data_IF_463883950532
#
_entry.id   IF_463883950532
#
_cell.length_a   1.000
_cell.length_b   1.000
_cell.length_c   1.000
_cell.angle_alpha   90.00
_cell.angle_beta   90.00
_cell.angle_gamma   90.00
#
_symmetry.space_group_name_H-M   'P 1'
#
loop_
_entity.id
_entity.type
_entity.pdbx_description
1 polymer ?
#
# COMPACT_ATOMS: atom_id res chain seq x y z
N UNK A 1 3.86 19.78 8.47
CA UNK A 1 2.92 19.87 8.02
C UNK A 1 1.67 18.85 8.37
N UNK A 2 0.72 19.21 8.93
CA UNK A 2 -0.20 18.25 9.72
C UNK A 2 -1.22 17.89 8.77
N UNK A 3 -2.20 16.90 8.64
CA UNK A 3 -3.25 16.46 7.95
C UNK A 3 -3.95 15.71 8.85
N UNK A 4 -5.10 16.08 9.63
CA UNK A 4 -5.97 15.43 10.77
C UNK A 4 -7.46 15.28 9.39
N UNK A 5 -8.04 13.86 10.11
CA UNK A 5 -9.02 13.49 9.18
C UNK A 5 -9.86 13.09 9.77
N UNK A 6 -10.82 13.06 10.51
CA UNK A 6 -11.77 12.31 11.53
C UNK A 6 -13.07 12.32 10.63
N UNK A 7 -13.89 11.41 9.56
CA UNK A 7 -15.00 11.85 9.23
C UNK A 7 -15.40 10.26 9.01
N UNK A 8 -17.49 10.74 8.70
CA UNK A 8 -17.65 9.48 8.75
C UNK A 8 -18.48 9.82 7.19
N UNK A 9 -18.79 8.97 6.31
CA UNK A 9 -19.58 9.25 5.25
C UNK A 9 -20.78 7.97 5.09
N UNK A 10 -21.87 7.81 4.79
CA UNK A 10 -23.00 6.76 4.52
C UNK A 10 -22.93 6.84 3.03
N UNK A 11 -22.60 5.95 2.09
CA UNK A 11 -23.17 5.73 0.85
C UNK A 11 -24.35 4.93 0.66
N UNK A 12 -24.79 4.33 1.35
CA UNK A 12 -26.11 3.34 1.59
C UNK A 12 -25.34 1.94 1.15
N UNK A 13 -24.97 1.19 0.24
CA UNK A 13 -23.89 0.12 0.12
C UNK A 13 -23.23 0.03 0.82
N UNK A 14 -22.25 1.06 1.59
CA UNK A 14 -21.05 1.02 2.79
C UNK A 14 -20.73 2.07 3.24
N UNK A 15 -20.22 2.43 4.60
CA UNK A 15 -19.93 2.80 5.25
C UNK A 15 -18.63 3.45 5.77
N UNK A 16 -18.07 4.83 5.06
CA UNK A 16 -16.82 4.83 5.26
C UNK A 16 -16.42 5.55 6.96
N UNK A 17 -15.37 4.94 7.59
CA UNK A 17 -14.92 5.97 9.14
C UNK A 17 -13.39 6.16 8.82
N UNK A 18 -13.25 7.13 8.80
CA UNK A 18 -11.64 6.77 8.89
C UNK A 18 -11.47 8.55 9.91
N UNK A 19 -10.47 8.02 10.96
CA UNK A 19 -9.79 8.58 11.81
C UNK A 19 -8.04 8.51 11.49
N UNK A 20 -7.33 9.49 10.98
CA UNK A 20 -6.05 9.59 10.83
C UNK A 20 -5.99 10.67 11.23
N UNK A 21 -4.22 10.54 11.77
CA UNK A 21 -3.47 11.59 11.62
C UNK A 21 -2.20 11.47 11.05
N UNK A 22 -1.39 12.68 10.07
CA UNK A 22 -0.29 12.49 9.56
C UNK A 22 0.43 13.93 10.00
N UNK A 23 1.93 13.42 10.03
CA UNK A 23 2.79 14.66 10.19
C UNK A 23 4.08 14.03 8.98
N UNK A 24 4.29 15.43 8.28
CA UNK A 24 5.35 15.39 7.38
C UNK A 24 6.12 13.68 6.57
N UNK A 25 5.13 12.83 6.44
CA UNK A 25 5.49 11.76 5.76
C UNK A 25 4.49 11.49 4.70
N UNK A 26 5.05 10.78 3.84
CA UNK A 26 3.58 9.76 2.58
C UNK A 26 3.37 8.77 3.33
N UNK A 27 2.24 9.23 3.18
CA UNK A 27 0.97 8.14 4.29
C UNK A 27 0.27 7.00 2.85
N UNK A 28 0.70 6.31 3.36
CA UNK A 28 -0.12 5.03 2.40
C UNK A 28 -1.28 4.48 2.87
N UNK A 29 -2.74 4.70 1.40
CA UNK A 29 -3.63 4.44 1.66
C UNK A 29 -3.77 2.85 1.28
N UNK A 30 -3.54 1.38 1.97
CA UNK A 30 -3.52 0.08 1.92
C UNK A 30 -4.89 -0.92 1.54
N UNK A 31 -5.63 -1.12 0.87
CA UNK A 31 -6.42 -2.10 0.69
C UNK A 31 -7.12 -2.40 -0.45
N UNK A 32 -7.90 -3.54 -0.70
CA UNK A 32 -8.59 -4.05 -1.91
C UNK A 32 -9.59 -2.93 -2.49
N UNK A 33 -9.68 -3.14 -3.74
CA UNK A 33 -10.44 -2.08 -4.79
C UNK A 33 -11.71 -1.91 -3.84
N UNK A 34 -12.08 -1.08 -3.82
CA UNK A 34 -13.73 -0.53 -3.15
C UNK A 34 -13.37 -0.54 -1.59
N UNK A 35 -12.45 -0.57 -1.11
CA UNK A 35 -12.79 -0.52 0.35
C UNK A 35 -12.94 0.90 1.05
N UNK A 36 -12.73 1.72 0.15
CA UNK A 36 -12.89 3.46 0.58
C UNK A 36 -11.84 4.42 0.44
N UNK A 37 -10.48 4.30 -0.06
CA UNK A 37 -9.27 4.65 -0.07
C UNK A 37 -9.33 6.16 -0.88
N UNK A 38 -9.90 5.79 -2.52
CA UNK A 38 -10.22 6.96 -3.26
C UNK A 38 -11.43 8.00 -2.85
N UNK A 39 -12.21 7.35 -1.94
CA UNK A 39 -13.30 8.14 -1.67
C UNK A 39 -12.85 9.15 -0.54
N UNK A 40 -12.00 8.28 0.41
CA UNK A 40 -11.44 9.26 1.34
C UNK A 40 -10.49 10.35 1.20
N UNK A 41 -9.88 10.31 -0.75
CA UNK A 41 -8.81 10.86 -0.95
C UNK A 41 -9.99 12.28 -1.48
N UNK A 42 -11.11 12.32 -1.53
CA UNK A 42 -12.45 12.87 -2.43
C UNK A 42 -13.25 13.91 -1.53
N UNK A 43 -12.75 13.59 -0.27
CA UNK A 43 -13.35 14.25 0.79
C UNK A 43 -12.40 15.47 1.84
N UNK A 44 -10.54 14.43 1.15
CA UNK A 44 -10.13 15.63 1.58
C UNK A 44 -10.03 16.54 0.99
N UNK A 45 -9.88 16.29 -0.59
CA UNK A 45 -9.77 17.44 -2.06
C UNK A 45 -11.23 18.34 -2.15
N UNK A 46 -12.32 18.08 -0.81
CA UNK A 46 -13.75 18.46 -1.26
C UNK A 46 -14.45 18.18 -2.60
N UNK A 47 -14.25 17.17 -3.34
CA UNK A 47 -15.49 16.25 -3.94
C UNK A 47 -16.57 15.83 -3.55
N UNK A 48 -16.24 15.32 -2.64
CA UNK A 48 -16.97 14.59 -1.87
C UNK A 48 -17.25 15.16 -0.26
N UNK A 49 -18.87 15.80 -0.16
CA UNK A 49 -18.61 15.88 1.28
C UNK A 49 -19.05 15.00 2.19
N UNK A 50 -18.19 14.65 3.45
CA UNK A 50 -18.39 13.73 4.42
C UNK A 50 -20.34 14.50 4.96
N UNK A 51 -20.35 12.99 5.38
CA UNK A 51 -21.92 13.62 6.73
C UNK A 51 -21.53 13.97 8.22
N UNK A 52 -20.65 13.79 8.56
CA UNK A 52 -20.14 13.74 9.99
C UNK A 52 -18.51 14.03 9.92
N UNK A 53 -18.16 14.58 11.34
CA UNK A 53 -16.51 14.91 11.33
C UNK A 53 -15.88 16.01 11.24
N UNK A 54 -14.53 16.11 10.68
CA UNK A 54 -13.29 17.16 10.42
C UNK A 54 -12.73 16.96 9.65
N UNK A 55 -11.81 17.79 8.66
CA UNK A 55 -10.76 17.61 8.17
C UNK A 55 -10.12 19.41 8.05
N UNK A 56 -8.60 18.88 8.84
CA UNK A 56 -7.85 19.98 9.08
C UNK A 56 -6.64 19.66 8.60
N UNK A 57 -6.12 20.52 7.35
CA UNK A 57 -5.04 20.88 7.19
C UNK A 57 -3.88 21.84 6.89
N UNK A 58 -2.69 21.68 8.12
CA UNK A 58 -1.84 22.83 8.25
C UNK A 58 -2.16 23.40 9.56
N UNK A 59 -3.59 23.14 10.49
CA UNK A 59 -4.18 24.08 11.09
C UNK A 59 -5.55 24.86 10.31
N UNK A 60 -5.54 24.74 8.99
CA UNK A 60 -6.56 25.62 8.49
C UNK A 60 -8.14 24.26 8.65
N UNK A 61 -9.11 24.72 8.92
CA UNK A 61 -10.15 23.73 8.83
C UNK A 61 -10.89 23.73 7.74
N UNK A 62 -10.71 22.55 6.94
CA UNK A 62 -11.35 22.45 5.62
C UNK A 62 -12.80 21.86 5.37
N UNK A 63 -13.19 21.03 6.18
CA UNK A 63 -14.88 20.36 6.72
C UNK A 63 -14.96 20.69 7.89
N UNK A 64 -15.65 20.70 8.60
CA UNK A 64 -16.33 20.52 10.16
C UNK A 64 -17.95 20.76 9.97
N UNK A 65 -18.24 19.26 10.00
CA UNK A 65 -20.16 19.03 10.44
C UNK A 65 -20.82 19.92 11.26
N UNK A 66 -20.13 20.09 12.58
CA UNK A 66 -20.84 20.85 13.56
C UNK A 66 -20.75 22.26 13.53
N UNK A 67 -19.36 23.14 13.12
CA UNK A 67 -19.49 24.11 12.76
C UNK A 67 -20.36 24.81 11.31
N UNK A 68 -20.53 23.53 10.46
CA UNK A 68 -20.96 24.00 8.76
C UNK A 68 -20.22 24.62 7.92
N UNK A 69 -18.43 23.95 7.93
CA UNK A 69 -17.36 24.65 7.40
C UNK A 69 -17.59 23.12 6.58
N UNK A 70 -17.51 23.74 4.89
CA UNK A 70 -17.17 23.42 3.75
C UNK A 70 -16.19 23.85 2.89
N UNK A 71 -15.22 24.08 2.79
CA UNK A 71 -14.18 25.07 1.93
C UNK A 71 -14.57 24.24 0.07
N UNK A 72 -15.04 24.61 -0.88
CA UNK A 72 -14.73 24.42 -1.68
C UNK A 72 -13.59 23.95 -2.39
N UNK A 73 -13.69 22.89 -3.31
CA UNK A 73 -12.12 22.32 -3.77
C UNK A 73 -11.12 23.42 -3.96
N UNK A 74 -10.81 24.47 -5.03
CA UNK A 74 -10.34 25.62 -5.58
C UNK A 74 -9.98 26.44 -4.20
N UNK A 75 -10.18 26.13 -2.63
CA UNK A 75 -9.79 26.91 -1.85
C UNK A 75 -8.68 25.79 -0.61
N UNK A 76 -8.93 24.59 -1.13
CA UNK A 76 -8.30 23.80 -0.03
C UNK A 76 -6.84 23.16 -0.20
N UNK A 77 -6.06 23.81 -0.95
CA UNK A 77 -4.69 24.51 -1.73
C UNK A 77 -4.40 22.38 -1.88
N UNK A 78 -4.91 21.83 -2.38
CA UNK A 78 -4.94 20.37 -2.66
C UNK A 78 -4.23 19.89 -3.82
N UNK A 79 -3.32 19.59 -4.47
CA UNK A 79 -3.07 18.49 -5.73
C UNK A 79 -3.58 17.63 -5.94
N UNK A 80 -4.41 17.13 -7.00
CA UNK A 80 -4.75 15.82 -6.41
C UNK A 80 -4.93 15.41 -8.22
N UNK A 81 -4.32 13.56 -8.43
CA UNK A 81 -4.04 13.12 -9.31
C UNK A 81 -4.93 11.95 -9.09
N UNK A 82 -5.79 12.15 -9.92
CA UNK A 82 -6.57 10.90 -10.18
C UNK A 82 -6.09 9.97 -11.01
N UNK A 83 -6.96 8.62 -11.14
CA UNK A 83 -6.17 7.09 -11.14
C UNK A 83 -6.58 6.98 -12.97
N UNK A 84 -7.14 8.05 -13.47
CA UNK A 84 -7.29 8.16 -15.24
C UNK A 84 -6.60 9.62 -15.39
N UNK A 85 -5.61 10.15 -15.06
CA UNK A 85 -4.76 11.33 -15.07
C UNK A 85 -5.96 12.18 -15.01
N UNK A 86 -6.92 12.13 -15.54
CA UNK A 86 -7.83 13.51 -15.69
C UNK A 86 -7.83 14.82 -16.56
N UNK A 87 -7.17 14.13 -17.60
CA UNK A 87 -6.20 15.66 -18.22
C UNK A 87 -7.36 16.27 -19.22
N UNK A 88 -7.62 17.28 -19.77
CA UNK A 88 -8.64 17.80 -20.39
C UNK A 88 -8.34 17.99 -21.86
N UNK A 89 -9.16 16.99 -22.98
CA UNK A 89 -8.64 16.49 -24.07
C UNK A 89 -8.59 17.69 -25.06
N UNK A 90 -9.66 18.38 -24.34
CA UNK A 90 -9.92 19.79 -25.37
C UNK A 90 -8.40 20.70 -25.22
N UNK A 91 -8.14 20.95 -24.32
CA UNK A 91 -6.76 21.45 -23.80
C UNK A 91 -5.62 21.11 -24.26
N UNK A 92 -4.56 21.89 -24.43
CA UNK A 92 -3.27 21.74 -24.54
C UNK A 92 -2.52 21.29 -23.56
N UNK A 93 -1.10 20.62 -23.61
CA UNK A 93 -0.82 20.39 -22.26
C UNK A 93 -0.12 21.74 -21.66
N UNK A 94 0.30 22.77 -22.17
CA UNK A 94 -0.05 24.40 -21.56
C UNK A 94 -0.94 24.49 -20.60
N UNK A 95 -1.90 24.44 -21.36
CA UNK A 95 -3.37 24.95 -20.67
C UNK A 95 -3.85 24.15 -19.57
N UNK A 96 -3.96 22.57 -19.82
CA UNK A 96 -3.79 22.00 -18.36
C UNK A 96 -3.44 22.08 -17.56
N UNK A 97 -1.82 22.60 -18.00
CA UNK A 97 -1.11 23.18 -16.49
C UNK A 97 -1.20 24.37 -16.13
N UNK A 98 -1.51 25.33 -16.98
CA UNK A 98 -2.19 26.21 -16.45
C UNK A 98 -3.43 26.82 -15.94
N UNK A 99 -4.28 25.34 -15.49
CA UNK A 99 -5.50 25.61 -15.24
C UNK A 99 -5.76 25.62 -13.72
N UNK A 100 -4.86 25.64 -12.79
CA UNK A 100 -4.90 25.44 -11.59
C UNK A 100 -4.14 26.91 -11.44
N UNK A 101 -3.56 27.87 -12.31
CA UNK A 101 -2.54 28.83 -12.29
C UNK A 101 -3.29 30.57 -12.89
N UNK A 102 -4.40 30.39 -12.55
CA UNK A 102 -5.73 31.61 -12.94
C UNK A 102 -5.30 32.75 -12.18
N UNK A 103 -4.87 33.23 -11.48
CA UNK A 103 -4.48 33.85 -10.74
C UNK A 103 -3.25 34.38 -10.76
N UNK A 104 -2.82 33.96 -11.47
CA UNK A 104 -1.12 34.83 -12.27
C UNK A 104 -0.91 35.34 -13.37
N UNK A 105 0.13 36.51 -13.33
CA UNK A 105 -0.09 36.83 -14.94
C UNK A 105 0.84 35.95 -15.93
N UNK A 106 0.40 36.05 -17.39
CA UNK A 106 1.03 35.48 -18.58
C UNK A 106 2.31 34.91 -18.38
N UNK A 107 3.39 35.99 -18.14
CA UNK A 107 4.65 35.66 -17.78
C UNK A 107 5.09 34.83 -16.85
N UNK A 108 4.73 34.67 -15.73
CA UNK A 108 4.45 33.93 -14.16
C UNK A 108 3.63 31.84 -14.98
N UNK A 109 3.14 32.52 -15.16
CA UNK A 109 2.43 31.11 -15.81
C UNK A 109 3.86 30.08 -17.16
N UNK A 110 3.96 31.06 -17.65
CA UNK A 110 5.01 30.66 -19.13
C UNK A 110 5.98 30.05 -18.62
N UNK A 111 6.76 30.50 -17.24
CA UNK A 111 7.95 30.43 -16.36
C UNK A 111 7.30 29.00 -15.84
N UNK A 112 6.29 28.64 -14.71
CA UNK A 112 6.18 27.72 -14.28
C UNK A 112 5.93 26.65 -15.29
N UNK A 113 4.64 26.51 -16.27
CA UNK A 113 4.64 25.72 -17.70
C UNK A 113 5.85 25.30 -18.10
N UNK A 114 7.50 25.80 -18.42
CA UNK A 114 8.57 25.75 -18.70
C UNK A 114 9.25 24.88 -17.56
N UNK A 115 9.10 25.09 -16.58
CA UNK A 115 9.46 24.65 -15.56
C UNK A 115 9.36 23.04 -14.91
N UNK A 116 8.05 22.97 -15.25
CA UNK A 116 7.85 21.41 -14.83
C UNK A 116 7.58 20.72 -16.44
N UNK A 117 7.35 21.59 -17.48
CA UNK A 117 7.75 20.20 -18.26
C UNK A 117 9.34 19.81 -18.27
N UNK A 118 10.37 20.48 -17.93
CA UNK A 118 11.56 20.75 -17.91
C UNK A 118 11.60 19.25 -17.36
N UNK A 119 11.33 19.86 -15.60
CA UNK A 119 11.18 18.85 -14.66
C UNK A 119 10.40 17.23 -14.86
N UNK A 120 9.54 17.33 -16.10
CA UNK A 120 8.48 15.83 -16.25
C UNK A 120 9.04 15.53 -17.65
N UNK A 121 10.27 16.16 -18.09
CA UNK A 121 11.24 16.20 -19.50
C UNK A 121 10.72 15.26 -20.81
N UNK A 122 9.71 16.67 -20.59
CA UNK A 122 8.23 17.13 -21.84
C UNK A 122 8.68 18.44 -22.41
N UNK A 123 10.01 19.10 -22.74
CA UNK A 123 10.15 20.00 -23.68
C UNK A 123 9.78 20.09 -24.52
N UNK A 124 8.85 21.44 -25.12
CA UNK A 124 8.57 21.37 -26.64
C UNK A 124 7.16 20.29 -26.94
N UNK A 125 6.47 19.88 -25.90
CA UNK A 125 5.24 19.20 -25.84
C UNK A 125 4.07 20.25 -25.60
N UNK A 126 4.58 21.75 -25.51
CA UNK A 126 3.50 22.69 -24.88
C UNK A 126 2.05 22.84 -25.53
N UNK A 127 2.34 22.87 -26.93
CA UNK A 127 1.12 22.99 -27.96
C UNK A 127 0.57 21.52 -28.22
N UNK A 128 1.17 20.77 -28.01
CA UNK A 128 0.34 19.01 -27.68
C UNK A 128 -0.73 19.21 -27.32
N UNK A 129 -1.63 18.09 -27.33
CA UNK A 129 -2.85 17.56 -26.64
C UNK A 129 -2.88 16.16 -26.57
N UNK A 130 -3.41 15.99 -24.94
CA UNK A 130 -3.43 14.60 -24.35
C UNK A 130 -3.51 13.54 -25.03
N UNK A 131 -4.37 13.50 -26.64
CA UNK A 131 -4.04 12.10 -27.14
C UNK A 131 -2.75 11.82 -28.00
N UNK A 132 -2.23 12.50 -28.37
CA UNK A 132 -0.81 12.97 -28.58
C UNK A 132 0.25 12.15 -27.90
N UNK A 133 -0.44 12.06 -26.80
CA UNK A 133 0.93 11.67 -25.57
C UNK A 133 0.43 10.20 -25.15
N UNK A 134 2.01 9.16 -24.66
CA UNK A 134 1.64 8.18 -24.23
C UNK A 134 0.87 8.27 -22.96
N UNK A 135 0.45 7.13 -22.08
CA UNK A 135 0.22 6.87 -21.07
C UNK A 135 0.80 7.47 -20.03
N UNK A 136 2.12 7.25 -20.07
CA UNK A 136 3.87 7.64 -19.06
C UNK A 136 3.48 8.92 -19.36
N UNK A 137 3.58 9.81 -20.28
CA UNK A 137 3.29 11.43 -20.57
C UNK A 137 2.28 11.78 -20.31
N UNK A 138 0.93 11.43 -20.55
CA UNK A 138 -0.49 11.54 -19.77
C UNK A 138 0.07 11.61 -18.08
N UNK A 139 0.67 10.82 -17.84
CA UNK A 139 0.94 10.46 -16.53
C UNK A 139 1.49 11.87 -16.02
N UNK A 140 2.90 12.02 -16.53
CA UNK A 140 3.93 13.14 -16.20
C UNK A 140 3.28 14.29 -16.19
N UNK A 141 2.10 14.78 -17.44
CA UNK A 141 1.81 16.07 -17.19
C UNK A 141 0.50 16.34 -16.64
N UNK A 142 0.00 15.06 -15.73
CA UNK A 142 -1.04 15.20 -14.88
C UNK A 142 -0.11 15.65 -13.42
N UNK A 143 0.51 15.18 -13.05
CA UNK A 143 1.89 15.26 -11.98
C UNK A 143 2.47 17.16 -11.89
N UNK A 144 2.73 17.41 -13.51
CA UNK A 144 3.05 18.76 -13.50
C UNK A 144 1.79 19.08 -13.17
N UNK A 145 0.61 19.33 -13.78
CA UNK A 145 -0.95 20.21 -13.42
C UNK A 145 -0.76 20.03 -11.61
N UNK A 146 -0.68 18.60 -10.89
CA UNK A 146 -1.06 18.73 -9.51
C UNK A 146 0.22 19.71 -8.84
N UNK A 147 1.25 19.74 -9.29
CA UNK A 147 2.42 20.63 -8.62
C UNK A 147 2.56 21.82 -8.95
N UNK A 148 2.11 22.32 -9.99
CA UNK A 148 2.54 23.37 -10.83
C UNK A 148 1.72 24.81 -9.61
N UNK A 149 0.98 24.89 -8.87
CA UNK A 149 0.20 25.58 -8.19
C UNK A 149 0.61 25.78 -6.51
N UNK A 150 1.80 25.03 -6.40
CA UNK A 150 2.22 24.08 -5.50
C UNK A 150 1.55 24.34 -3.81
N UNK A 151 0.46 22.93 -3.90
CA UNK A 151 -0.33 22.83 -3.25
C UNK A 151 0.61 22.22 -1.69
N UNK A 152 -0.45 22.54 -0.91
CA UNK A 152 -0.18 22.07 0.50
C UNK A 152 0.27 20.49 0.72
N UNK A 153 -1.17 19.77 0.16
CA UNK A 153 -0.97 18.52 -0.27
C UNK A 153 -0.94 17.86 -1.33
N UNK A 154 -0.69 16.49 -1.46
CA UNK A 154 -0.69 15.94 -2.91
C UNK A 154 -1.50 15.00 -2.71
N UNK A 155 -2.66 14.63 -3.11
CA UNK A 155 -3.31 13.39 -3.06
C UNK A 155 -3.04 12.55 -4.58
N UNK A 156 -2.20 11.38 -4.21
CA UNK A 156 -2.51 10.48 -5.68
C UNK A 156 -3.06 9.03 -5.60
N UNK A 157 -3.94 8.95 -6.33
CA UNK A 157 -5.20 7.88 -6.34
C UNK A 157 -4.54 7.16 -7.22
N UNK A 158 -3.89 5.99 -6.54
CA UNK A 158 -3.53 4.64 -7.31
C UNK A 158 -2.24 5.03 -9.37
N UNK A 159 -1.50 6.36 -8.75
CA UNK A 159 -1.00 6.86 -9.83
C UNK A 159 -0.30 5.91 -11.49
N UNK A 160 -0.27 4.51 -10.71
CA UNK A 160 0.70 3.30 -11.82
C UNK A 160 -0.65 2.59 -12.21
N UNK A 161 -1.80 2.06 -11.98
CA UNK A 161 -2.88 1.49 -12.06
C UNK A 161 -3.24 1.11 -13.90
N UNK A 162 -3.03 2.20 -14.38
CA UNK A 162 -2.80 2.34 -16.00
C UNK A 162 -2.05 2.33 -16.62
N UNK A 163 -0.27 1.51 -16.10
CA UNK A 163 0.60 1.63 -17.01
C UNK A 163 1.21 -0.47 -16.75
N UNK A 164 1.91 -0.88 -17.93
CA UNK A 164 2.39 -1.82 -18.02
C UNK A 164 3.44 -1.89 -17.41
N UNK A 165 3.65 -2.96 -16.68
CA UNK A 165 4.43 -3.96 -15.57
C UNK A 165 5.50 -3.16 -15.89
N UNK A 166 6.62 -3.32 -16.94
CA UNK A 166 7.94 -2.78 -17.09
C UNK A 166 8.31 -0.80 -16.99
N UNK A 167 7.24 -0.37 -17.50
CA UNK A 167 7.12 1.01 -17.52
C UNK A 167 7.05 1.54 -16.27
N UNK A 168 6.00 0.62 -15.06
CA UNK A 168 5.71 0.93 -13.53
C UNK A 168 7.00 1.07 -12.91
N UNK A 169 8.00 0.41 -12.84
CA UNK A 169 9.27 0.60 -12.32
C UNK A 169 10.48 1.87 -12.45
N UNK A 170 9.78 2.42 -13.82
CA UNK A 170 10.47 3.48 -14.32
C UNK A 170 10.40 4.64 -13.57
N UNK A 171 8.66 4.73 -13.99
CA UNK A 171 7.60 5.63 -13.54
C UNK A 171 7.33 5.83 -11.73
N UNK A 172 7.70 5.18 -11.31
CA UNK A 172 8.00 4.72 -9.72
C UNK A 172 9.62 5.55 -9.22
N UNK A 173 10.27 5.09 -9.69
CA UNK A 173 11.24 5.69 -9.26
C UNK A 173 11.33 7.45 -9.93
N UNK A 174 11.01 7.54 -10.66
CA UNK A 174 10.52 9.02 -11.08
C UNK A 174 9.65 9.90 -10.31
N UNK A 175 8.76 9.41 -9.84
CA UNK A 175 8.19 9.74 -8.88
C UNK A 175 8.76 9.89 -7.65
N UNK A 176 9.49 8.86 -7.23
CA UNK A 176 10.09 9.59 -5.89
C UNK A 176 11.20 10.41 -6.19
N UNK A 177 12.14 10.25 -6.89
CA UNK A 177 12.55 11.86 -7.16
C UNK A 177 11.71 13.29 -7.24
N UNK A 178 11.01 13.06 -7.88
CA UNK A 178 9.91 14.21 -7.80
C UNK A 178 9.00 14.66 -6.26
N UNK A 179 9.25 13.95 -5.57
CA UNK A 179 8.92 13.79 -4.41
C UNK A 179 9.60 14.18 -3.35
N UNK A 180 11.10 13.82 -3.45
CA UNK A 180 12.11 14.50 -2.39
C UNK A 180 12.13 15.83 -2.43
N UNK A 181 11.60 16.66 -3.47
CA UNK A 181 11.99 17.99 -3.39
C UNK A 181 10.43 18.74 -3.13
N UNK A 182 9.65 17.96 -3.16
CA UNK A 182 8.11 18.23 -2.32
C UNK A 182 8.22 18.81 -0.95
N UNK A 183 7.44 19.63 -0.02
CA UNK A 183 7.87 19.79 0.67
C UNK A 183 6.18 19.61 1.65
N UNK A 184 5.76 19.51 0.81
CA UNK A 184 3.86 19.18 1.49
C UNK A 184 3.45 17.69 1.94
N UNK A 185 2.85 17.96 2.57
CA UNK A 185 1.92 16.33 3.14
C UNK A 185 1.72 15.57 1.66
N UNK A 186 1.81 14.24 1.79
CA UNK A 186 1.57 13.56 0.78
C UNK A 186 0.90 12.28 1.14
N UNK A 187 -0.20 11.56 0.35
CA UNK A 187 -1.56 10.96 0.93
C UNK A 187 -1.21 9.91 -0.48
N UNK A 188 -0.61 8.43 -0.60
CA UNK A 188 -0.36 7.97 -1.66
C UNK A 188 -1.45 6.52 -1.79
N UNK A 189 -2.57 6.44 -2.23
CA UNK A 189 -3.50 5.48 -2.36
C UNK A 189 -3.02 4.00 -3.51
N UNK A 190 -2.75 3.36 -3.24
CA UNK A 190 -2.50 1.69 -4.11
C UNK A 190 -3.12 0.47 -3.53
N UNK A 191 -3.10 -0.15 -3.89
CA UNK A 191 -3.38 -2.15 -3.78
C UNK A 191 -2.43 -2.79 -4.08
N UNK A 192 -1.30 -2.34 -4.69
CA UNK A 192 -0.02 -2.72 -4.70
C UNK A 192 0.92 -2.54 -3.40
N UNK A 193 1.04 -3.62 -3.13
CA UNK A 193 1.98 -3.74 -1.63
C UNK A 193 3.41 -3.33 -1.93
N UNK A 194 3.83 -3.87 -2.95
CA UNK A 194 5.17 -2.94 -3.41
C UNK A 194 5.54 -1.38 -3.68
N UNK A 195 4.26 -1.32 -4.07
CA UNK A 195 4.73 0.33 -4.92
C UNK A 195 4.34 0.98 -2.92
N UNK A 196 3.45 0.41 -1.99
CA UNK A 196 3.13 0.87 -0.98
C UNK A 196 4.11 0.72 -0.14
N UNK A 197 4.94 0.02 -0.22
CA UNK A 197 6.49 -0.60 0.88
C UNK A 197 7.47 0.44 0.19
N UNK A 198 7.78 0.69 -0.53
CA UNK A 198 8.85 1.26 -1.51
C UNK A 198 8.20 2.82 -1.68
N UNK A 199 7.54 3.20 -1.46
CA UNK A 199 6.94 5.18 -1.42
C UNK A 199 6.64 5.39 -0.58
N UNK A 200 6.11 4.70 0.46
CA UNK A 200 5.58 4.91 1.84
C UNK A 200 6.51 5.12 3.00
N UNK A 201 6.12 6.30 3.81
CA UNK A 201 6.83 5.68 5.47
C UNK A 201 5.70 5.52 6.28
N UNK A 202 4.86 5.97 6.33
CA UNK A 202 3.49 5.16 7.54
C UNK A 202 2.45 4.78 6.35
N UNK A 203 1.67 3.72 6.57
CA UNK A 203 0.36 3.08 6.14
C UNK A 203 -1.11 3.16 7.48
N UNK A 204 -1.66 2.96 5.99
CA UNK A 204 -3.28 2.70 7.09
C UNK A 204 -3.76 1.96 6.19
N UNK A 205 -4.20 0.83 6.62
CA UNK A 205 -5.17 -0.54 6.14
C UNK A 205 -6.09 0.02 5.61
N UNK A 206 -7.29 -0.25 4.99
CA UNK A 206 -8.63 0.02 4.79
C UNK A 206 -9.37 -1.35 4.40
N UNK A 207 -10.00 -1.66 5.14
CA UNK A 207 -11.30 -2.45 4.99
C UNK A 207 -12.51 -2.49 4.79
N UNK A 208 -13.09 -2.79 4.22
CA UNK A 208 -14.94 -2.53 3.87
C UNK A 208 -15.02 -0.89 4.80
N UNK A 209 -14.67 0.03 3.95
CA UNK A 209 -15.02 1.80 4.96
C UNK A 209 -14.08 2.15 5.94
N UNK A 210 -13.68 0.89 6.74
CA UNK A 210 -13.06 1.27 7.64
C UNK A 210 -11.47 1.47 7.35
N UNK A 211 -10.88 2.39 8.31
CA UNK A 211 -9.40 2.74 8.30
C UNK A 211 -8.49 2.51 9.24
N UNK A 212 -7.98 1.55 9.66
CA UNK A 212 -7.24 1.15 10.59
C UNK A 212 -6.62 2.03 11.29
N UNK A 213 -5.65 1.37 12.24
CA UNK A 213 -4.84 2.77 12.78
C UNK A 213 -3.52 3.01 11.85
N UNK A 214 -2.74 3.74 11.57
CA UNK A 214 -1.85 4.70 11.09
C UNK A 214 -0.90 3.55 11.91
N UNK A 215 0.27 2.99 11.29
CA UNK A 215 1.70 2.09 11.77
C UNK A 215 2.60 2.66 10.39
N UNK A 216 3.72 2.53 11.01
CA UNK A 216 5.34 2.87 10.40
C UNK A 216 5.26 1.18 9.52
N UNK A 217 5.55 1.80 8.15
CA UNK A 217 5.76 0.46 7.66
C UNK A 217 6.40 -1.13 7.79
N UNK A 218 7.56 -1.14 8.45
CA UNK A 218 8.79 -1.94 8.85
C UNK A 218 7.88 -2.52 9.54
N UNK A 219 7.30 -1.84 11.11
CA UNK A 219 6.11 -2.70 11.80
C UNK A 219 5.08 -2.91 11.35
N UNK A 220 4.05 -2.67 10.21
CA UNK A 220 3.00 -3.18 10.01
C UNK A 220 3.53 -4.63 9.23
N UNK A 221 4.88 -4.63 8.47
CA UNK A 221 5.14 -5.71 7.29
C UNK A 221 5.57 -6.74 8.16
N UNK A 222 6.81 -6.27 9.45
CA UNK A 222 7.37 -6.97 9.88
C UNK A 222 6.49 -7.92 11.65
N UNK A 223 5.14 -7.02 12.03
CA UNK A 223 4.59 -7.47 13.19
C UNK A 223 3.33 -6.70 12.91
N UNK A 224 2.38 -7.55 11.70
CA UNK A 224 0.92 -7.12 11.64
C UNK A 224 0.61 -7.73 13.27
N UNK A 225 -0.89 -6.91 13.89
CA UNK A 225 -1.38 -6.66 15.19
C UNK A 225 -3.02 -7.62 15.05
N UNK A 226 -3.43 -7.22 13.63
CA UNK A 226 -4.79 -8.33 13.08
C UNK A 226 -4.40 -8.81 12.10
N UNK A 227 -5.71 -9.91 11.79
CA UNK A 227 -5.71 -10.89 10.71
C UNK A 227 -6.10 -9.74 9.13
N UNK A 228 -6.71 -8.49 9.47
CA UNK A 228 -6.90 -7.90 8.30
C UNK A 228 -5.51 -7.17 7.80
N UNK A 229 -4.57 -6.67 8.68
CA UNK A 229 -3.17 -6.60 8.12
C UNK A 229 -2.20 -7.75 7.61
N UNK A 230 -2.71 -8.86 8.25
CA UNK A 230 -1.29 -9.68 7.61
C UNK A 230 -1.92 -10.29 6.32
N UNK A 231 -3.12 -10.13 6.04
CA UNK A 231 -4.09 -10.80 4.77
C UNK A 231 -3.32 -9.58 3.47
N UNK A 232 -3.84 -8.43 4.43
CA UNK A 232 -3.95 -7.18 3.11
C UNK A 232 -2.42 -6.46 3.15
N UNK A 233 -1.28 -7.09 3.67
CA UNK A 233 -0.01 -6.99 3.91
C UNK A 233 0.94 -8.31 2.97
N UNK A 234 0.27 -9.42 2.93
CA UNK A 234 0.33 -10.41 1.86
C UNK A 234 0.86 -11.68 2.25
N UNK A 235 0.75 -11.70 4.00
CA UNK A 235 1.08 -12.92 4.36
C UNK A 235 0.06 -14.08 4.36
N UNK A 236 0.93 -15.55 3.18
CA UNK A 236 -0.22 -16.19 3.09
C UNK A 236 0.17 -17.80 3.72
N UNK A 237 0.43 -17.58 4.75
CA UNK A 237 0.62 -18.45 5.85
C UNK A 237 0.04 -18.29 7.17
N UNK A 238 -1.23 -18.07 7.92
CA UNK A 238 -1.77 -17.90 8.82
C UNK A 238 -2.68 -19.25 9.66
N UNK A 239 -2.27 -19.56 10.75
CA UNK A 239 -3.05 -20.30 11.45
C UNK A 239 -3.60 -19.99 12.99
N UNK A 240 -4.88 -20.43 13.15
CA UNK A 240 -5.54 -20.05 14.85
C UNK A 240 -4.19 -21.13 15.41
N UNK A 241 -4.46 -20.54 17.12
CA UNK A 241 -3.18 -21.18 17.50
C UNK A 241 -4.36 -21.41 18.93
N UNK A 242 -3.73 -22.79 19.49
CA UNK A 242 -4.03 -22.77 20.99
C UNK A 242 -2.06 -22.49 21.55
N UNK A 243 -2.72 -21.72 22.51
CA UNK A 243 -1.22 -21.89 23.72
C UNK A 243 -1.07 -22.60 24.40
N UNK A 244 0.27 -23.33 24.43
CA UNK A 244 0.77 -24.12 25.10
C UNK A 244 1.43 -23.55 26.49
N UNK A 245 2.18 -22.99 26.01
CA UNK A 245 2.86 -21.77 27.07
C UNK A 245 3.25 -20.59 26.81
N UNK A 246 4.22 -19.49 27.66
CA UNK A 246 4.50 -17.98 27.15
C UNK A 246 4.80 -18.34 25.67
N UNK A 247 5.88 -19.31 25.36
CA UNK A 247 7.01 -18.75 24.07
C UNK A 247 5.80 -20.20 23.25
N UNK A 248 5.39 -20.88 23.31
CA UNK A 248 4.81 -21.76 22.17
C UNK A 248 3.40 -22.48 22.06
N UNK A 249 3.05 -22.11 21.00
CA UNK A 249 1.73 -22.46 20.69
C UNK A 249 1.50 -23.73 19.46
N UNK A 250 0.29 -24.09 19.49
CA UNK A 250 0.26 -25.37 18.59
C UNK A 250 -0.80 -24.78 17.75
N UNK A 251 -0.52 -24.83 16.15
CA UNK A 251 -1.30 -24.11 14.99
C UNK A 251 -1.99 -25.09 14.69
N UNK A 252 -3.05 -24.81 14.47
CA UNK A 252 -4.03 -25.56 14.22
C UNK A 252 -4.10 -25.88 13.08
N UNK A 253 -4.14 -25.27 11.75
CA UNK A 253 -4.65 -24.98 10.52
C UNK A 253 -3.38 -26.01 9.98
N UNK A 254 -2.27 -25.86 10.92
CA UNK A 254 -0.80 -27.08 10.20
C UNK A 254 -0.34 -27.80 10.95
N UNK A 255 -1.68 -27.94 11.93
CA UNK A 255 -0.83 -29.85 12.64
C UNK A 255 0.28 -29.62 13.06
N UNK A 256 1.32 -28.20 13.56
CA UNK A 256 2.48 -28.55 14.06
C UNK A 256 2.40 -27.43 15.47
N UNK A 257 3.69 -27.40 16.22
CA UNK A 257 3.93 -26.43 17.44
C UNK A 257 4.91 -25.90 16.96
N UNK A 258 4.80 -24.35 17.39
CA UNK A 258 5.85 -23.47 16.98
C UNK A 258 6.30 -22.44 18.30
N UNK A 259 7.37 -22.29 17.93
CA UNK A 259 8.16 -21.74 18.94
C UNK A 259 8.08 -20.18 18.67
N UNK A 260 7.80 -19.70 19.16
CA UNK A 260 7.70 -18.03 18.88
C UNK A 260 9.02 -17.40 19.14
N UNK A 261 9.45 -15.98 18.87
CA UNK A 261 10.66 -15.19 19.30
C UNK A 261 10.38 -14.57 20.46
N UNK A 262 9.13 -14.31 21.13
CA UNK A 262 8.88 -13.67 22.42
C UNK A 262 7.54 -14.44 23.07
N UNK A 263 6.98 -13.82 24.03
CA UNK A 263 5.93 -14.23 24.76
C UNK A 263 5.28 -13.55 24.02
N UNK A 264 3.99 -14.76 23.81
CA UNK A 264 2.64 -15.03 23.21
C UNK A 264 2.06 -13.38 23.44
N UNK A 265 1.48 -12.45 22.62
CA UNK A 265 0.55 -11.67 22.50
C UNK A 265 -0.44 -11.38 23.32
N UNK A 266 -0.90 -11.14 24.78
CA UNK A 266 -2.13 -11.44 25.31
C UNK A 266 -3.76 -11.31 24.39
N UNK A 267 -4.02 -12.22 23.98
CA UNK A 267 -5.11 -12.28 23.31
C UNK A 267 -5.21 -12.94 21.74
N UNK A 268 -3.37 -13.29 21.61
CA UNK A 268 -3.20 -13.83 20.31
C UNK A 268 -4.12 -14.98 19.90
N UNK A 269 -4.77 -14.69 18.92
CA UNK A 269 -5.67 -15.53 17.76
C UNK A 269 -4.87 -16.87 16.86
N UNK A 270 -4.00 -15.93 16.18
CA UNK A 270 -3.40 -16.20 15.28
C UNK A 270 -1.89 -15.75 15.16
N UNK A 271 -1.13 -16.43 14.59
CA UNK A 271 0.08 -16.81 14.06
C UNK A 271 0.35 -16.78 12.56
N UNK A 272 1.57 -15.92 12.33
CA UNK A 272 2.15 -16.06 11.03
C UNK A 272 3.32 -16.25 10.73
N UNK A 273 3.62 -16.36 9.23
CA UNK A 273 4.80 -16.52 8.88
C UNK A 273 4.98 -16.17 6.99
N UNK A 274 5.52 -15.31 6.80
CA UNK A 274 5.79 -15.10 5.23
C UNK A 274 6.88 -16.55 4.37
N UNK A 275 6.24 -16.37 3.19
CA UNK A 275 6.39 -17.54 2.38
C UNK A 275 8.25 -17.39 2.60
N UNK A 276 8.55 -16.63 2.31
CA UNK A 276 10.18 -16.60 2.03
C UNK A 276 11.44 -16.69 3.19
N UNK A 277 10.59 -16.64 4.38
CA UNK A 277 10.98 -17.03 5.76
C UNK A 277 10.87 -18.43 5.88
N UNK A 278 10.50 -19.24 5.25
CA UNK A 278 10.34 -20.38 5.54
C UNK A 278 11.54 -21.11 4.83
N UNK A 279 12.07 -21.60 4.49
CA UNK A 279 13.50 -22.58 4.22
C UNK A 279 13.13 -23.97 4.06
N UNK A 280 13.51 -24.73 3.01
CA UNK A 280 13.61 -26.36 2.88
C UNK A 280 15.52 -26.27 3.49
N UNK A 281 15.12 -27.27 3.95
CA UNK A 281 16.81 -27.99 4.53
C UNK A 281 17.24 -29.47 4.38
N UNK A 282 18.49 -29.54 3.89
CA UNK A 282 18.68 -31.51 4.16
C UNK A 282 18.69 -31.57 5.10
N UNK A 283 17.96 -32.77 5.73
CA UNK A 283 18.67 -32.96 7.42
C UNK A 283 19.52 -33.55 8.21
N UNK A 284 20.41 -32.55 8.08
CA UNK A 284 21.66 -32.40 8.34
C UNK A 284 21.32 -31.30 9.89
N UNK A 285 22.40 -32.76 10.92
CA UNK A 285 22.48 -32.14 12.22
C UNK A 285 22.70 -31.22 12.56
N UNK A 286 23.62 -30.17 12.13
CA UNK A 286 23.74 -29.17 12.19
C UNK A 286 22.67 -27.93 12.47
N UNK A 287 21.21 -28.06 12.27
CA UNK A 287 20.37 -26.73 12.44
C UNK A 287 19.87 -27.60 13.72
N UNK A 288 19.40 -26.21 14.54
CA UNK A 288 18.85 -26.24 15.84
C UNK A 288 17.37 -26.69 15.20
N UNK A 289 16.83 -27.70 16.46
CA UNK A 289 15.59 -28.37 15.87
C UNK A 289 14.28 -27.70 16.77
N UNK A 290 14.55 -26.53 16.67
CA UNK A 290 12.94 -25.39 17.00
C UNK A 290 13.02 -25.27 15.93
N UNK A 291 11.60 -25.24 15.55
CA UNK A 291 10.90 -24.65 14.50
C UNK A 291 11.30 -25.98 13.27
N UNK A 292 11.43 -26.63 13.17
CA UNK A 292 12.28 -27.66 11.73
C UNK A 292 10.99 -28.75 11.88
N UNK A 293 10.34 -29.47 10.60
CA UNK A 293 9.50 -29.66 10.93
C UNK A 293 9.55 -30.93 9.67
N UNK A 294 9.32 -32.33 9.41
CA UNK A 294 9.04 -32.90 8.52
C UNK A 294 7.45 -32.96 7.89
N UNK A 295 7.49 -32.23 6.70
CA UNK A 295 6.14 -32.29 6.09
C UNK A 295 5.95 -32.94 4.37
N UNK A 296 5.29 -33.40 3.86
CA UNK A 296 4.90 -33.46 2.42
C UNK A 296 4.55 -32.52 1.49
N UNK A 297 5.21 -32.75 0.24
CA UNK A 297 4.84 -31.74 -0.96
C UNK A 297 3.89 -32.04 -1.22
N UNK A 298 2.72 -31.20 -1.56
CA UNK A 298 1.46 -31.38 -1.84
C UNK A 298 1.08 -30.75 -3.37
N UNK A 299 1.85 -29.51 -3.83
CA UNK A 299 1.51 -28.63 -5.10
C UNK A 299 2.89 -27.76 -4.90
N UNK A 300 3.58 -27.83 -6.17
CA UNK A 300 4.84 -26.97 -6.93
C UNK A 300 4.42 -26.23 -8.11
N UNK A 301 4.67 -25.13 -8.59
CA UNK A 301 4.35 -24.49 -9.46
C UNK A 301 5.38 -23.88 -9.36
N UNK A 302 5.62 -23.55 -10.53
CA UNK A 302 7.35 -22.60 -11.06
C UNK A 302 6.55 -21.47 -11.55
N UNK A 303 7.79 -20.79 -11.11
CA UNK A 303 7.52 -19.16 -11.58
C UNK A 303 9.12 -18.90 -12.52
N UNK A 304 9.09 -17.64 -12.89
CA UNK A 304 10.15 -17.60 -13.83
C UNK A 304 11.78 -17.70 -13.26
N UNK A 305 11.78 -17.00 -11.53
CA UNK A 305 12.63 -17.34 -10.60
C UNK A 305 12.16 -17.85 -9.47
N UNK A 306 11.41 -18.29 -9.17
CA UNK A 306 11.36 -19.26 -8.09
C UNK A 306 10.36 -20.35 -8.26
N UNK A 307 10.04 -21.06 -7.31
CA UNK A 307 9.18 -22.57 -7.46
C UNK A 307 8.53 -21.84 -5.92
N UNK A 308 7.04 -22.09 -6.40
CA UNK A 308 6.04 -21.82 -5.03
C UNK A 308 5.57 -23.04 -4.60
N UNK A 309 6.23 -23.72 -3.28
CA UNK A 309 5.77 -25.23 -2.91
C UNK A 309 4.80 -24.78 -1.48
N UNK A 310 3.61 -26.06 -1.81
CA UNK A 310 3.02 -26.41 -0.87
C UNK A 310 3.26 -27.48 -0.38
N UNK A 311 3.59 -27.41 1.15
CA UNK A 311 3.87 -28.16 2.15
C UNK A 311 2.81 -28.33 3.17
N UNK A 312 2.73 -29.77 3.37
CA UNK A 312 1.00 -29.92 4.80
C UNK A 312 1.71 -31.15 5.54
N UNK A 313 0.86 -31.22 6.77
CA UNK A 313 1.34 -32.56 7.45
C UNK A 313 0.34 -33.27 7.41
N UNK A 314 0.79 -34.52 6.56
CA UNK A 314 -0.36 -35.17 6.11
C UNK A 314 -0.99 -36.23 7.34
N UNK A 315 0.00 -36.16 8.44
CA UNK A 315 -0.15 -36.97 9.41
C UNK A 315 -1.14 -36.68 10.40
N UNK A 316 -1.76 -35.04 10.39
CA UNK A 316 -2.21 -34.69 10.94
C UNK A 316 -4.20 -34.58 10.36
N UNK A 317 -5.37 -34.64 10.95
CA UNK A 317 -5.99 -34.56 10.18
C UNK A 317 -6.48 -32.98 10.38
N UNK A 318 -7.43 -32.56 9.16
CA UNK A 318 -7.85 -30.88 8.40
C UNK A 318 -6.97 -29.77 8.55
N UNK A 319 -5.54 -30.44 8.04
CA UNK A 319 -4.04 -29.50 8.87
C UNK A 319 -4.37 -28.63 6.95
N UNK A 320 -4.23 -27.50 6.75
CA UNK A 320 -3.59 -26.74 5.47
C UNK A 320 -2.77 -26.56 5.03
N UNK A 321 -2.01 -26.42 3.22
CA UNK A 321 -1.22 -26.41 2.98
C UNK A 321 -0.45 -25.08 3.57
N UNK A 322 0.88 -25.61 3.90
CA UNK A 322 1.33 -24.33 4.24
C UNK A 322 2.37 -23.84 2.65
N UNK A 323 2.94 -22.53 2.65
CA UNK A 323 3.52 -21.94 0.91
C UNK A 323 4.57 -21.81 1.30
N UNK A 324 5.78 -22.41 0.42
CA UNK A 324 6.67 -21.47 0.39
C UNK A 324 7.48 -20.99 -0.32
N UNK A 325 8.30 -20.02 -0.74
CA UNK A 325 8.79 -19.74 -2.11
C UNK A 325 10.68 -20.17 -1.73
N UNK A 326 11.09 -21.07 -2.78
CA UNK A 326 12.07 -21.61 -2.84
C UNK A 326 12.70 -20.77 -4.19
N UNK A 327 14.07 -20.59 -4.17
CA UNK A 327 15.18 -20.25 -5.78
C UNK A 327 15.10 -21.07 -6.12
N UNK A 328 15.69 -21.19 -7.52
CA UNK A 328 15.60 -22.23 -8.09
C UNK A 328 16.80 -22.75 -8.67
N UNK A 329 17.77 -22.66 -7.61
CA UNK A 329 18.94 -23.46 -7.55
C UNK A 329 19.02 -24.76 -6.86
N UNK A 330 17.96 -24.81 -6.45
CA UNK A 330 17.85 -26.01 -5.82
C UNK A 330 17.33 -27.61 -6.59
N UNK A 331 17.37 -28.39 -6.10
CA UNK A 331 17.28 -30.03 -6.76
C UNK A 331 15.82 -29.81 -7.25
N UNK A 332 15.18 -30.61 -8.28
CA UNK A 332 13.68 -30.28 -8.74
C UNK A 332 12.63 -31.14 -7.68
N UNK A 333 12.08 -30.64 -7.37
CA UNK A 333 10.81 -31.21 -5.95
C UNK A 333 9.84 -31.27 -6.25
N UNK A 334 9.74 -32.37 -5.80
CA UNK A 334 8.55 -33.67 -6.08
C UNK A 334 7.35 -33.87 -5.33
N UNK A 335 6.10 -33.44 -5.76
CA UNK A 335 4.97 -33.91 -5.10
C UNK A 335 4.63 -35.35 -4.61
N UNK A 336 4.46 -35.61 -3.45
CA UNK A 336 4.47 -36.22 -2.14
C UNK A 336 5.89 -36.87 -1.64
N UNK A 337 6.75 -36.28 -2.07
CA UNK A 337 8.28 -36.29 -1.54
C UNK A 337 7.72 -35.28 -0.14
N UNK A 338 8.70 -36.19 1.27
CA UNK A 338 8.75 -35.95 1.99
C UNK A 338 9.87 -34.29 2.22
N UNK A 339 9.90 -33.48 2.92
CA UNK A 339 10.77 -32.29 3.10
C UNK A 339 11.20 -31.86 4.34
N UNK A 340 12.19 -31.47 5.24
CA UNK A 340 12.49 -30.73 6.02
C UNK A 340 12.38 -29.34 5.89
N UNK A 341 11.32 -29.00 6.11
CA UNK A 341 10.93 -27.37 6.58
C UNK A 341 11.14 -26.60 8.39
N UNK A 342 12.07 -25.57 7.66
CA UNK A 342 12.37 -24.53 8.84
C UNK A 342 11.76 -23.24 8.72
N UNK A 343 11.00 -23.55 9.85
CA UNK A 343 10.47 -21.83 9.73
C UNK A 343 11.57 -20.67 10.84
N UNK A 344 12.23 -19.82 10.20
CA UNK A 344 12.33 -18.56 10.55
C UNK A 344 11.89 -18.33 11.73
N UNK A 345 12.42 -18.61 13.31
CA UNK A 345 11.60 -18.36 14.80
C UNK A 345 11.66 -16.73 14.28
N UNK A 346 12.43 -15.81 14.07
CA UNK A 346 12.30 -14.42 14.74
C UNK A 346 11.53 -13.69 13.54
N UNK A 347 10.94 -14.55 12.81
CA UNK A 347 9.91 -13.90 11.33
C UNK A 347 8.33 -15.25 11.46
N UNK A 348 8.32 -15.51 12.98
CA UNK A 348 7.06 -16.09 13.27
C UNK A 348 6.67 -14.66 14.01
N UNK A 349 5.26 -14.39 13.70
CA UNK A 349 4.26 -13.12 14.62
C UNK A 349 2.91 -13.67 15.19
N UNK A 350 2.64 -13.19 15.88
CA UNK A 350 1.21 -13.78 16.45
C UNK A 350 0.56 -12.30 16.83
N UNK A 351 -0.97 -12.67 16.45
CA UNK A 351 -2.11 -11.43 16.27
C UNK A 351 -3.42 -12.00 16.88
N UNK A 352 -4.57 -10.89 16.89
CA UNK A 352 -5.63 -10.73 16.92
C UNK A 352 -6.32 -11.26 16.10
#
# INVERSE_FOLDING_TARGET
MSLIVDIEKDFGSFSLKVNIEQENSVLGFLGESGCGKSMTLKCIAGIVKPDKGKIILNGRVLFDSEKKINLPPQERQVGYLFQNYALFPHMTIRENIEIGLSNLHKNEKDKIVKEYLRKMKLEGFENRYPHQLSGGQQQRIAFARALAYKPEILLLDEPFSALDNHLKSSMENELIEILKDYQGSIVYVTHDIGECYRICDDIVVFNRGLAMNKREKSQLFNNPMTLTEANITGCKNISEIDIINEEKVFAKNWGIECILPSKVMRGARYIGIRAHHIRLVENDLQFKRENLFELTVTKVFENSFSYIVYVQNLDEENTNPIQIEVEKNISPIKVGEKVFVKFETNCIFDFC
#
